data_IF_496078482492
#
_entry.id   IF_496078482492
#
_cell.length_a   1.000
_cell.length_b   1.000
_cell.length_c   1.000
_cell.angle_alpha   90.00
_cell.angle_beta   90.00
_cell.angle_gamma   90.00
#
_symmetry.space_group_name_H-M   'P 1'
#
loop_
_entity.id
_entity.type
_entity.pdbx_description
1 polymer ?
#
# COMPACT_ATOMS: atom_id res chain seq x y z
N UNK A 1 -35.72 8.02 -52.72
CA UNK A 1 -35.53 8.83 -53.62
C UNK A 1 -33.76 8.93 -52.96
N UNK A 2 -33.08 8.85 -54.29
CA UNK A 2 -31.83 9.56 -54.06
C UNK A 2 -31.35 10.62 -55.04
N UNK A 3 -30.36 11.71 -54.37
CA UNK A 3 -29.03 11.47 -54.63
C UNK A 3 -27.51 11.34 -54.14
N UNK A 4 -27.20 10.44 -53.91
CA UNK A 4 -25.94 10.13 -54.13
C UNK A 4 -24.93 11.38 -55.45
N UNK A 5 -24.42 12.32 -54.55
CA UNK A 5 -22.98 12.98 -55.18
C UNK A 5 -21.68 12.70 -54.73
N UNK A 6 -20.55 12.17 -54.68
CA UNK A 6 -19.30 12.59 -56.13
C UNK A 6 -18.58 12.28 -55.58
N UNK A 7 -17.88 11.53 -56.11
CA UNK A 7 -16.54 11.37 -56.29
C UNK A 7 -15.37 11.98 -56.52
N UNK A 8 -15.10 12.53 -55.56
CA UNK A 8 -13.50 13.48 -56.38
C UNK A 8 -12.29 12.81 -56.01
N UNK A 9 -12.00 12.08 -56.73
CA UNK A 9 -10.38 11.30 -56.37
C UNK A 9 -9.37 12.39 -56.78
N UNK A 10 -8.66 13.28 -55.94
CA UNK A 10 -7.65 14.02 -56.16
C UNK A 10 -6.45 13.64 -55.61
N UNK A 11 -5.46 13.46 -57.07
CA UNK A 11 -4.14 12.78 -57.17
C UNK A 11 -3.53 12.51 -55.98
N UNK A 12 -2.39 11.92 -55.99
CA UNK A 12 -1.26 11.17 -55.25
C UNK A 12 -0.34 12.36 -55.48
N UNK A 13 0.58 13.17 -54.79
CA UNK A 13 1.58 13.66 -54.63
C UNK A 13 2.51 12.92 -53.72
N UNK A 14 3.65 12.49 -53.95
CA UNK A 14 4.48 11.47 -52.79
C UNK A 14 5.34 12.65 -52.27
N UNK A 15 5.19 13.59 -51.26
CA UNK A 15 5.98 14.13 -50.59
C UNK A 15 7.03 13.35 -50.40
N UNK A 16 7.86 12.63 -50.84
CA UNK A 16 9.21 11.55 -49.92
C UNK A 16 10.20 13.03 -49.01
N UNK A 17 9.25 13.14 -48.33
CA UNK A 17 10.57 13.83 -47.15
C UNK A 17 11.34 12.79 -46.35
N UNK A 18 12.80 12.57 -46.90
CA UNK A 18 13.68 11.80 -46.59
C UNK A 18 14.64 12.68 -45.34
N UNK A 19 13.58 12.50 -44.20
CA UNK A 19 14.26 12.65 -42.33
C UNK A 19 15.32 11.84 -42.10
N UNK A 20 15.74 11.73 -41.71
CA UNK A 20 16.98 11.35 -41.37
C UNK A 20 16.66 10.62 -39.83
N UNK A 21 16.95 9.53 -39.79
CA UNK A 21 16.85 8.64 -38.50
C UNK A 21 17.93 8.97 -37.60
N UNK A 22 17.88 10.08 -36.95
CA UNK A 22 18.17 10.43 -35.61
C UNK A 22 18.50 9.32 -34.42
N UNK A 23 19.33 8.63 -34.69
CA UNK A 23 18.88 7.30 -33.43
C UNK A 23 18.89 7.74 -32.16
N UNK A 24 17.64 8.12 -31.59
CA UNK A 24 17.02 7.96 -29.83
C UNK A 24 18.03 7.16 -29.38
N UNK A 25 19.20 7.00 -28.75
CA UNK A 25 19.48 6.66 -27.89
C UNK A 25 18.88 6.34 -26.53
N UNK A 26 18.04 5.89 -26.50
CA UNK A 26 16.59 5.62 -25.32
C UNK A 26 18.12 5.29 -23.99
N UNK A 27 18.31 6.05 -23.11
CA UNK A 27 18.97 5.49 -21.73
C UNK A 27 18.66 4.20 -21.22
N UNK A 28 18.91 3.18 -20.60
CA UNK A 28 18.30 2.13 -19.91
C UNK A 28 17.72 2.51 -19.19
N UNK A 29 16.41 2.20 -18.85
CA UNK A 29 15.72 2.63 -17.38
C UNK A 29 16.32 1.83 -16.62
N UNK A 30 16.56 2.34 -15.38
CA UNK A 30 17.02 1.05 -14.44
C UNK A 30 15.41 0.41 -14.01
N UNK A 31 16.49 -1.33 -14.32
CA UNK A 31 15.43 -2.02 -13.99
C UNK A 31 15.23 -2.19 -12.86
N UNK A 32 13.99 -1.86 -11.80
CA UNK A 32 13.26 -2.12 -10.64
C UNK A 32 12.71 -3.30 -10.30
N UNK A 33 14.03 -4.05 -9.88
CA UNK A 33 13.50 -5.27 -9.64
C UNK A 33 12.41 -5.53 -8.53
N UNK A 34 11.03 -5.68 -9.48
CA UNK A 34 9.55 -4.98 -8.69
C UNK A 34 9.91 -7.12 -7.65
N UNK A 35 9.96 -6.26 -6.11
CA UNK A 35 9.88 -7.29 -5.71
C UNK A 35 8.72 -8.31 -5.14
N UNK A 36 8.70 -9.49 -5.09
CA UNK A 36 7.79 -10.47 -5.77
C UNK A 36 7.02 -10.16 -4.64
N UNK A 37 5.42 -10.17 -4.34
CA UNK A 37 4.29 -10.24 -3.91
C UNK A 37 4.77 -10.79 -2.50
N UNK A 38 4.42 -10.50 -1.47
CA UNK A 38 4.53 -11.30 -0.40
C UNK A 38 3.32 -12.45 -0.53
N UNK A 39 3.14 -13.34 0.19
CA UNK A 39 2.06 -14.30 0.88
C UNK A 39 0.41 -13.48 0.43
N UNK A 40 1.23 -12.66 2.13
CA UNK A 40 -0.32 -11.87 2.63
C UNK A 40 -0.72 -10.76 1.47
N UNK A 41 0.31 -10.50 0.99
CA UNK A 41 0.00 -9.39 -0.28
C UNK A 41 -1.21 -9.82 -1.28
N UNK A 42 -1.07 -11.07 -1.95
CA UNK A 42 -1.64 -11.80 -2.66
C UNK A 42 -3.24 -12.25 -1.86
N UNK A 43 -3.01 -12.85 -0.73
CA UNK A 43 -4.04 -13.37 0.17
C UNK A 43 -5.03 -12.19 -0.42
N UNK A 44 -4.10 -10.91 0.58
CA UNK A 44 -5.35 -9.37 0.55
C UNK A 44 -5.82 -9.08 -0.66
N UNK A 45 -5.18 -8.98 -1.60
CA UNK A 45 -5.65 -8.83 -2.92
C UNK A 45 -6.92 -9.59 -3.55
N UNK A 46 -6.76 -10.68 -3.15
CA UNK A 46 -7.72 -11.67 -3.98
C UNK A 46 -9.30 -11.59 -3.44
N UNK A 47 -9.06 -11.30 -1.65
CA UNK A 47 -10.06 -11.76 -1.03
C UNK A 47 -10.98 -10.42 -0.35
N UNK A 48 -9.75 -9.44 0.40
CA UNK A 48 -9.98 -8.55 1.05
C UNK A 48 -10.44 -7.02 0.02
N UNK A 49 -10.12 -6.81 -0.88
CA UNK A 49 -10.07 -6.03 -1.36
C UNK A 49 -11.40 -5.71 -2.40
N UNK A 50 -12.07 -6.96 -2.97
CA UNK A 50 -13.17 -7.24 -3.94
C UNK A 50 -14.45 -6.53 -3.13
N UNK A 51 -15.00 -7.39 -1.90
CA UNK A 51 -15.77 -6.35 -1.24
C UNK A 51 -16.17 -5.42 -0.86
N UNK A 52 -14.81 -4.68 -0.09
CA UNK A 52 -14.62 -3.51 -0.03
C UNK A 52 -13.74 -2.63 -0.19
N UNK A 53 -13.95 -1.30 -0.05
CA UNK A 53 -12.48 -0.48 -0.57
C UNK A 53 -11.14 -0.29 0.71
N UNK A 54 -10.32 -0.09 0.15
CA UNK A 54 -9.04 0.29 1.31
C UNK A 54 -9.44 1.32 2.37
N UNK A 55 -10.38 1.83 2.44
CA UNK A 55 -11.48 3.02 3.16
C UNK A 55 -11.77 2.30 4.47
N UNK A 56 -11.93 0.90 4.28
CA UNK A 56 -12.63 0.61 5.38
C UNK A 56 -10.91 -0.05 6.75
N UNK A 57 -9.93 0.41 6.23
CA UNK A 57 -8.81 0.38 7.30
C UNK A 57 -8.84 1.91 7.98
N UNK A 58 -9.08 3.07 7.92
CA UNK A 58 -8.78 4.41 8.04
C UNK A 58 -9.86 4.87 8.40
N UNK A 59 -11.36 4.64 8.30
CA UNK A 59 -12.51 5.64 8.88
C UNK A 59 -12.64 5.63 10.30
N UNK A 60 -13.61 6.18 10.67
CA UNK A 60 -13.52 6.30 11.99
C UNK A 60 -13.99 4.89 13.18
N UNK A 61 -14.16 3.85 12.52
CA UNK A 61 -14.59 2.78 12.92
C UNK A 61 -12.93 1.40 13.03
N UNK A 62 -12.07 2.35 13.13
CA UNK A 62 -10.82 1.29 12.91
C UNK A 62 -10.43 0.60 14.68
N UNK A 63 -11.09 -0.30 13.79
CA UNK A 63 -10.45 -1.05 15.28
C UNK A 63 -9.25 -1.51 16.30
N UNK A 64 -8.74 -1.69 15.37
CA UNK A 64 -7.43 -2.46 15.78
C UNK A 64 -5.98 -1.22 16.66
N UNK A 65 -5.61 -1.84 17.42
CA UNK A 65 -4.46 -0.95 18.23
C UNK A 65 -3.52 -1.39 18.53
N UNK A 66 -3.73 -3.10 18.43
CA UNK A 66 -2.21 -3.32 18.77
C UNK A 66 -2.42 -4.61 17.31
N UNK A 67 -1.24 -5.40 17.35
CA UNK A 67 -0.82 -7.09 16.44
C UNK A 67 -1.96 -7.98 16.66
N UNK A 68 -1.80 -8.78 18.38
CA UNK A 68 -3.03 -9.23 18.30
C UNK A 68 -4.58 -9.03 17.69
N UNK A 69 -5.00 -7.66 18.43
CA UNK A 69 -6.27 -6.86 17.30
C UNK A 69 -6.08 -7.15 15.91
N UNK A 70 -4.91 -6.64 15.87
CA UNK A 70 -5.18 -7.35 13.67
C UNK A 70 -5.37 -8.39 13.35
N UNK A 71 -4.59 -9.46 14.15
CA UNK A 71 -4.72 -10.99 13.62
C UNK A 71 -5.92 -11.32 13.68
N UNK A 72 -6.59 -11.20 15.13
CA UNK A 72 -7.95 -11.41 15.12
C UNK A 72 -9.10 -10.81 14.38
N UNK A 73 -8.95 -10.00 14.09
CA UNK A 73 -9.83 -8.76 12.47
C UNK A 73 -9.60 -9.99 11.82
N UNK A 74 -8.44 -10.19 11.03
CA UNK A 74 -8.16 -11.05 9.68
C UNK A 74 -8.50 -12.63 10.26
N UNK A 75 -8.52 -12.83 10.95
CA UNK A 75 -8.95 -14.42 11.04
C UNK A 75 -10.76 -14.19 11.48
N UNK A 76 -11.31 -13.27 11.87
CA UNK A 76 -12.77 -13.13 12.09
C UNK A 76 -13.06 -13.04 10.40
N UNK A 77 -12.54 -12.00 9.49
CA UNK A 77 -13.08 -12.19 8.56
C UNK A 77 -12.56 -13.41 7.53
N UNK A 78 -11.55 -14.11 7.39
CA UNK A 78 -11.30 -14.82 6.86
C UNK A 78 -12.57 -15.87 6.98
N UNK A 79 -12.79 -15.95 8.55
CA UNK A 79 -13.95 -17.21 8.39
C UNK A 79 -15.30 -16.96 7.96
N UNK A 80 -15.57 -15.69 8.19
CA UNK A 80 -16.68 -15.17 7.69
C UNK A 80 -17.01 -15.37 6.39
N UNK A 81 -15.82 -15.43 5.40
CA UNK A 81 -15.95 -15.99 3.80
C UNK A 81 -15.25 -17.17 3.51
N UNK A 82 -15.27 -18.01 4.84
CA UNK A 82 -14.74 -19.02 4.72
C UNK A 82 -13.73 -19.57 3.88
N UNK A 83 -12.83 -18.93 4.28
CA UNK A 83 -11.50 -19.04 3.34
C UNK A 83 -11.20 -20.25 3.70
N UNK A 84 -10.82 -20.89 4.99
CA UNK A 84 -10.08 -22.14 5.13
C UNK A 84 -9.11 -21.67 5.75
N UNK A 85 -8.51 -20.38 5.47
CA UNK A 85 -7.15 -20.50 5.93
C UNK A 85 -6.82 -20.70 7.74
N UNK A 86 -5.52 -21.33 7.39
CA UNK A 86 -4.45 -21.56 8.51
C UNK A 86 -4.05 -20.22 9.04
N UNK A 87 -2.96 -20.45 10.26
CA UNK A 87 -2.52 -19.61 11.13
C UNK A 87 -1.82 -18.76 10.16
N UNK A 88 -0.94 -19.41 9.04
CA UNK A 88 0.37 -18.86 8.64
C UNK A 88 0.09 -18.21 7.45
N UNK A 89 -1.42 -18.41 7.33
CA UNK A 89 -1.97 -17.52 6.43
C UNK A 89 -2.63 -16.38 6.86
N UNK A 90 -3.76 -16.55 8.13
CA UNK A 90 -3.61 -15.23 8.87
C UNK A 90 -2.36 -14.29 9.18
N UNK A 91 -1.72 -15.00 10.02
CA UNK A 91 -0.48 -14.41 9.88
C UNK A 91 0.33 -13.43 9.08
N UNK A 92 0.87 -14.30 7.44
CA UNK A 92 1.08 -13.69 6.49
C UNK A 92 0.09 -12.24 6.37
N UNK A 93 -1.15 -12.08 6.15
CA UNK A 93 -2.32 -10.89 5.87
C UNK A 93 -2.16 -9.93 6.51
N UNK A 94 -1.77 -10.15 7.81
CA UNK A 94 -1.72 -9.45 9.24
C UNK A 94 -0.15 -8.68 8.97
N UNK A 95 0.90 -9.13 8.85
CA UNK A 95 1.96 -8.72 8.87
C UNK A 95 1.64 -7.65 7.44
N UNK A 96 1.29 -8.16 5.90
CA UNK A 96 1.10 -7.61 4.92
C UNK A 96 0.41 -5.52 5.52
N UNK A 97 -0.65 -6.42 6.47
CA UNK A 97 -1.59 -5.19 6.55
C UNK A 97 -1.25 -4.41 7.49
N UNK A 98 0.04 -4.62 8.34
CA UNK A 98 0.62 -3.92 9.30
C UNK A 98 1.68 -2.76 8.75
N UNK A 99 2.21 -3.55 7.16
CA UNK A 99 3.62 -2.48 6.88
C UNK A 99 2.84 -1.73 6.11
N UNK A 100 1.81 -2.38 5.06
CA UNK A 100 1.36 -1.16 4.40
C UNK A 100 0.24 -0.43 4.62
N UNK A 101 -0.51 -0.60 5.98
CA UNK A 101 -1.87 0.67 6.45
C UNK A 101 -1.46 0.23 7.71
N UNK A 102 -1.63 -0.18 8.61
CA UNK A 102 -1.92 -0.07 10.32
C UNK A 102 -0.50 0.54 10.84
N UNK A 103 0.65 0.32 10.19
CA UNK A 103 1.93 0.49 10.93
C UNK A 103 1.82 0.22 12.83
N UNK A 104 1.89 -0.51 13.22
CA UNK A 104 1.34 -0.40 14.48
C UNK A 104 2.65 -0.14 15.21
N UNK A 105 2.48 0.19 16.76
CA UNK A 105 3.71 1.33 17.25
C UNK A 105 4.69 -0.34 17.69
N UNK A 106 5.76 -0.63 17.51
CA UNK A 106 6.84 -1.12 18.17
C UNK A 106 7.07 -1.18 19.37
N UNK A 107 7.10 -2.39 20.21
CA UNK A 107 7.14 -2.06 21.80
C UNK A 107 7.79 -1.07 21.98
N UNK A 108 9.47 -0.81 21.61
CA UNK A 108 10.78 0.17 21.76
C UNK A 108 9.58 1.50 21.49
N UNK A 109 9.10 1.18 20.54
CA UNK A 109 8.51 3.04 19.52
C UNK A 109 7.87 3.69 21.03
N UNK A 110 6.83 2.82 22.05
CA UNK A 110 6.08 3.86 22.45
C UNK A 110 7.07 4.33 24.03
N UNK A 111 7.93 3.58 24.67
CA UNK A 111 9.15 4.18 24.89
C UNK A 111 10.13 5.18 24.93
N UNK A 112 10.12 5.39 23.49
CA UNK A 112 11.05 6.15 22.64
C UNK A 112 10.27 7.87 22.87
N UNK A 113 9.03 7.89 22.46
CA UNK A 113 8.06 8.90 22.77
C UNK A 113 7.58 9.26 24.17
N UNK A 114 8.14 8.37 24.94
CA UNK A 114 7.61 8.74 26.17
C UNK A 114 9.20 9.98 27.31
N UNK A 115 8.73 11.52 27.02
CA UNK A 115 9.82 11.64 28.17
C UNK A 115 10.11 11.10 29.21
N UNK A 116 10.86 10.89 29.83
CA UNK A 116 11.06 10.74 31.23
C UNK A 116 10.43 11.52 32.00
N UNK A 117 9.42 11.55 32.74
CA UNK A 117 9.37 12.53 34.03
C UNK A 117 10.52 13.10 34.75
N UNK A 118 10.75 14.29 34.24
CA UNK A 118 11.79 15.02 35.59
C UNK A 118 11.58 15.13 36.64
N UNK A 119 12.10 13.92 37.07
CA UNK A 119 12.39 13.64 39.02
C UNK A 119 12.87 14.79 39.26
N UNK A 120 12.50 15.86 39.64
CA UNK A 120 12.78 16.77 40.88
C UNK A 120 14.67 16.14 41.76
N UNK A 121 15.21 17.53 40.49
CA UNK A 121 16.35 18.04 41.53
C UNK A 121 16.32 19.00 42.23
N UNK A 122 15.54 18.95 43.06
CA UNK A 122 14.82 19.98 44.54
C UNK A 122 15.07 18.93 45.93
N UNK A 123 16.12 18.53 46.40
CA UNK A 123 15.58 18.46 47.45
C UNK A 123 17.45 18.04 48.09
N UNK A 124 17.73 19.12 47.81
CA UNK A 124 19.39 19.60 48.72
C UNK A 124 19.45 21.10 48.87
N UNK A 125 19.00 21.09 49.68
CA UNK A 125 18.88 22.49 50.68
C UNK A 125 18.02 22.47 51.54
N UNK A 126 18.59 22.75 53.02
CA UNK A 126 18.12 22.82 54.26
C UNK A 126 18.03 21.64 55.31
N UNK A 127 18.96 20.87 55.66
CA UNK A 127 18.75 20.29 57.18
C UNK A 127 20.83 20.38 57.46
N UNK A 128 21.31 21.21 57.91
CA UNK A 128 22.49 21.84 58.62
C UNK A 128 21.61 23.10 59.10
N UNK A 129 21.21 22.43 60.36
CA UNK A 129 21.52 22.86 62.18
C UNK A 129 21.16 21.71 63.29
#
# INVERSE_FOLDING_TARGET
>A
MMPILGAALLAAAPWHAAAALAGLAVPPAPATLAQAPTRGALLYDTHCSGCHTTQMHWRDRRVVRDWAGLVDQVAQWAARERLGWGEADVLAVARHLDEAIYRLPRPQQRADGASPPARAASAQRATRR
#
